data_IF_268466346053
#
_entry.id   IF_268466346053
#
_cell.length_a   1.000
_cell.length_b   1.000
_cell.length_c   1.000
_cell.angle_alpha   90.00
_cell.angle_beta   90.00
_cell.angle_gamma   90.00
#
_symmetry.space_group_name_H-M   'P 1'
#
loop_
_entity.id
_entity.type
_entity.pdbx_description
1 polymer ?
#
# COMPACT_ATOMS: atom_id res chain seq x y z
N UNK A 1 -33.50 26.64 -16.56
CA UNK A 1 -34.24 26.42 -15.40
C UNK A 1 -33.19 27.08 -14.48
N UNK A 2 -33.88 28.15 -13.62
CA UNK A 2 -33.33 28.81 -12.66
C UNK A 2 -32.70 28.04 -11.44
N UNK A 3 -31.37 27.69 -11.14
CA UNK A 3 -30.70 26.53 -10.16
C UNK A 3 -31.40 27.26 -9.23
N UNK A 4 -32.32 26.07 -8.35
CA UNK A 4 -32.24 26.17 -6.54
C UNK A 4 -31.31 26.01 -6.25
N UNK A 5 -31.43 27.84 -5.45
CA UNK A 5 -30.19 27.79 -4.24
C UNK A 5 -30.31 26.70 -3.62
N UNK A 6 -29.00 26.24 -2.98
CA UNK A 6 -28.24 25.09 -1.95
C UNK A 6 -28.45 25.53 -0.72
N UNK A 7 -29.68 24.91 -0.26
CA UNK A 7 -29.79 25.35 1.14
C UNK A 7 -28.74 25.43 2.20
N UNK A 8 -29.33 26.16 3.15
CA UNK A 8 -28.08 26.92 4.05
C UNK A 8 -28.43 26.39 5.47
N UNK A 9 -27.28 26.31 6.47
CA UNK A 9 -27.32 25.80 7.62
C UNK A 9 -28.85 26.94 8.29
N UNK A 10 -28.46 28.24 7.91
CA UNK A 10 -29.36 29.11 8.14
C UNK A 10 -30.96 28.67 7.64
N UNK A 11 -31.35 28.33 7.10
CA UNK A 11 -32.36 27.77 6.65
C UNK A 11 -32.82 26.11 7.20
N UNK A 12 -31.90 25.32 7.38
CA UNK A 12 -32.38 24.06 8.44
C UNK A 12 -32.54 24.82 9.33
N UNK A 13 -31.64 25.15 10.53
CA UNK A 13 -32.23 26.29 11.73
C UNK A 13 -33.52 26.85 11.45
N UNK A 14 -34.12 27.49 10.36
CA UNK A 14 -35.55 28.32 10.74
C UNK A 14 -36.94 26.74 10.19
N UNK A 15 -36.09 26.28 9.71
CA UNK A 15 -37.77 25.19 9.39
C UNK A 15 -37.54 23.92 10.34
N UNK A 16 -36.23 23.86 11.64
CA UNK A 16 -36.16 23.02 12.80
C UNK A 16 -36.92 23.94 13.81
N UNK A 17 -37.09 25.38 13.95
CA UNK A 17 -37.26 26.12 14.81
C UNK A 17 -35.95 26.10 15.95
N UNK A 18 -34.91 26.26 15.47
CA UNK A 18 -33.56 26.56 16.58
C UNK A 18 -32.49 27.52 15.93
N UNK A 19 -31.56 27.53 16.60
CA UNK A 19 -30.24 28.51 16.33
C UNK A 19 -29.56 27.75 15.12
N UNK A 20 -28.57 28.20 14.37
CA UNK A 20 -27.88 27.89 12.98
C UNK A 20 -26.78 27.09 14.05
N UNK A 21 -26.68 27.66 15.33
CA UNK A 21 -25.32 26.92 16.83
C UNK A 21 -26.02 25.81 16.93
N UNK A 22 -27.02 25.78 17.20
CA UNK A 22 -27.89 24.02 17.34
C UNK A 22 -27.92 22.80 16.50
N UNK A 23 -28.35 23.50 14.75
CA UNK A 23 -27.67 22.91 13.69
C UNK A 23 -26.50 21.88 13.48
N UNK A 24 -25.37 22.91 14.05
CA UNK A 24 -24.26 22.80 13.66
C UNK A 24 -23.52 22.13 15.18
N UNK A 25 -24.14 21.58 16.28
CA UNK A 25 -24.15 21.05 17.40
C UNK A 25 -24.90 19.39 16.98
N UNK A 26 -25.65 19.44 16.36
CA UNK A 26 -26.31 18.39 16.10
C UNK A 26 -25.50 17.58 15.01
N UNK A 27 -25.03 18.54 13.39
CA UNK A 27 -24.20 18.04 13.33
C UNK A 27 -22.86 17.53 13.20
N UNK A 28 -22.32 18.23 14.20
CA UNK A 28 -21.07 17.65 14.42
C UNK A 28 -20.99 16.44 16.14
N UNK A 29 -21.94 16.49 16.97
CA UNK A 29 -22.06 15.35 17.50
C UNK A 29 -21.13 15.98 18.99
N UNK A 30 -20.76 17.36 18.62
CA UNK A 30 -19.67 17.62 19.90
C UNK A 30 -20.23 18.27 21.20
N UNK A 31 -21.44 18.50 21.28
CA UNK A 31 -21.90 19.17 22.46
C UNK A 31 -23.54 18.26 22.53
N UNK A 32 -24.05 17.35 23.58
CA UNK A 32 -25.42 17.20 24.26
C UNK A 32 -25.99 18.11 23.46
N UNK A 33 -27.25 17.52 22.80
CA UNK A 33 -28.49 18.03 22.09
C UNK A 33 -29.58 16.54 22.54
N UNK A 34 -30.77 17.71 22.90
CA UNK A 34 -31.75 16.55 23.61
C UNK A 34 -32.44 15.83 22.63
N UNK A 35 -32.61 14.54 22.61
CA UNK A 35 -33.05 13.81 21.59
C UNK A 35 -33.80 14.51 20.41
N UNK A 36 -35.22 14.87 21.07
CA UNK A 36 -36.05 15.22 20.51
C UNK A 36 -36.18 16.74 19.37
N UNK A 37 -35.00 17.57 19.82
CA UNK A 37 -34.21 18.29 18.75
C UNK A 37 -33.69 17.90 17.50
N UNK A 38 -32.63 16.53 17.96
CA UNK A 38 -31.94 15.73 17.26
C UNK A 38 -33.01 15.28 15.76
N UNK A 39 -33.76 14.87 16.27
CA UNK A 39 -34.98 14.45 15.28
C UNK A 39 -35.79 15.53 14.95
N UNK A 40 -36.33 16.38 15.08
CA UNK A 40 -36.71 17.84 14.17
C UNK A 40 -35.32 18.31 13.42
N UNK A 41 -33.94 18.40 13.54
CA UNK A 41 -33.18 19.16 12.91
C UNK A 41 -32.74 18.33 11.79
N UNK A 42 -32.27 16.75 11.91
CA UNK A 42 -32.29 15.81 10.91
C UNK A 42 -33.90 15.79 10.06
N UNK A 43 -34.77 15.84 10.56
CA UNK A 43 -35.87 16.26 9.17
C UNK A 43 -35.67 17.07 8.90
N UNK A 44 -35.20 18.10 9.33
CA UNK A 44 -34.93 19.71 8.28
C UNK A 44 -34.40 18.98 7.62
N UNK A 45 -33.24 18.64 7.73
CA UNK A 45 -32.16 18.47 6.88
C UNK A 45 -32.36 17.51 5.75
N UNK A 46 -33.49 16.78 5.92
CA UNK A 46 -33.97 15.73 4.99
C UNK A 46 -34.70 16.43 3.65
N UNK A 47 -35.88 17.44 4.36
CA UNK A 47 -36.42 17.80 3.82
C UNK A 47 -35.93 19.26 2.40
N UNK A 48 -35.17 19.57 3.43
CA UNK A 48 -34.10 20.67 2.60
C UNK A 48 -33.49 19.80 1.56
N UNK A 49 -33.23 18.73 1.42
CA UNK A 49 -31.49 18.15 0.87
C UNK A 49 -30.56 18.45 0.82
N UNK A 50 -30.54 18.87 2.30
CA UNK A 50 -29.10 19.76 3.41
C UNK A 50 -28.11 18.66 3.44
N UNK A 51 -27.07 18.86 2.67
CA UNK A 51 -25.86 18.41 2.84
C UNK A 51 -25.00 19.06 3.92
N UNK A 52 -24.36 19.11 4.95
CA UNK A 52 -23.14 19.42 5.36
C UNK A 52 -21.99 19.72 4.85
N UNK A 53 -21.55 20.84 4.97
CA UNK A 53 -20.53 21.22 4.05
C UNK A 53 -19.16 21.10 5.45
N UNK A 54 -18.13 19.77 5.33
CA UNK A 54 -18.16 19.31 6.64
C UNK A 54 -16.17 19.84 6.13
N UNK A 55 -16.03 20.66 5.19
CA UNK A 55 -14.88 21.69 5.04
C UNK A 55 -14.87 22.93 5.70
N UNK A 56 -16.22 23.35 5.86
CA UNK A 56 -16.57 24.48 6.14
C UNK A 56 -16.31 24.70 7.85
N UNK A 57 -16.06 23.12 8.23
CA UNK A 57 -15.90 23.08 9.75
C UNK A 57 -14.52 22.74 9.94
N UNK A 58 -13.72 21.97 9.24
CA UNK A 58 -11.94 21.71 9.05
C UNK A 58 -11.02 23.41 8.93
N UNK A 59 -12.44 24.42 8.51
CA UNK A 59 -11.34 25.35 8.47
C UNK A 59 -11.91 26.48 10.30
N UNK A 60 -12.56 26.24 10.93
CA UNK A 60 -13.17 26.49 12.17
C UNK A 60 -11.83 25.65 13.15
N UNK A 61 -11.53 24.33 12.88
CA UNK A 61 -10.65 23.28 13.69
C UNK A 61 -9.47 23.23 13.49
N UNK A 62 -8.78 23.93 12.52
CA UNK A 62 -7.41 23.58 11.88
C UNK A 62 -7.51 21.88 11.19
N UNK A 63 -8.39 21.18 11.14
CA UNK A 63 -8.25 20.37 10.37
C UNK A 63 -9.62 20.13 9.64
N UNK A 64 -9.26 19.38 8.48
CA UNK A 64 -10.34 18.95 6.97
C UNK A 64 -11.23 17.91 7.79
N UNK A 65 -10.84 16.91 8.47
CA UNK A 65 -11.00 15.70 8.48
C UNK A 65 -10.77 14.80 7.16
N UNK A 66 -9.67 15.07 6.53
CA UNK A 66 -9.51 14.28 5.22
C UNK A 66 -8.02 14.41 5.20
N UNK A 67 -7.78 12.94 4.91
CA UNK A 67 -6.61 12.51 4.48
C UNK A 67 -6.00 11.76 3.16
N UNK A 68 -4.75 11.99 3.16
CA UNK A 68 -4.25 11.44 1.30
C UNK A 68 -3.72 10.24 1.67
N UNK A 69 -3.95 8.90 0.65
CA UNK A 69 -3.12 8.02 0.53
C UNK A 69 -2.52 7.93 -0.28
N UNK A 70 -1.46 7.77 -1.30
CA UNK A 70 -0.71 8.08 -1.92
C UNK A 70 0.27 6.67 -2.20
N UNK A 71 0.20 5.97 -3.13
CA UNK A 71 0.31 4.93 -3.49
C UNK A 71 1.14 4.89 -5.56
N UNK A 72 2.40 4.38 -5.37
CA UNK A 72 3.64 3.95 -6.91
C UNK A 72 2.16 3.27 -7.71
N UNK A 73 1.57 2.86 -7.84
CA UNK A 73 0.55 2.08 -8.56
C UNK A 73 -0.61 1.52 -8.23
N UNK A 74 -2.01 2.02 -9.07
CA UNK A 74 -2.97 1.82 -8.17
C UNK A 74 -3.74 0.52 -9.39
N UNK A 75 -3.52 0.00 -10.30
CA UNK A 75 -3.40 -0.84 -10.71
C UNK A 75 -3.37 -2.88 -10.41
N UNK A 76 -1.94 -2.46 -9.37
CA UNK A 76 -1.87 -3.96 -8.29
C UNK A 76 -2.38 -4.46 -7.72
N UNK A 77 -3.23 -5.92 -7.56
CA UNK A 77 -3.82 -6.25 -6.57
C UNK A 77 -3.32 -6.05 -5.00
N UNK A 78 -2.23 -5.84 -4.89
CA UNK A 78 -1.13 -5.37 -3.91
C UNK A 78 -1.96 -4.33 -3.26
N UNK A 79 -1.61 -2.95 -3.90
CA UNK A 79 -2.20 -2.08 -3.76
C UNK A 79 -3.62 -1.72 -3.61
N UNK A 80 -4.35 -2.48 -4.30
CA UNK A 80 -5.82 -2.30 -4.36
C UNK A 80 -6.20 -3.03 -3.18
N UNK A 81 -5.68 -4.24 -2.41
CA UNK A 81 -6.14 -4.48 -0.89
C UNK A 81 -5.73 -3.66 0.22
N UNK A 82 -4.25 -3.26 -0.16
CA UNK A 82 -4.10 -2.41 1.04
C UNK A 82 -4.63 -0.87 0.91
N UNK A 83 -5.24 -0.70 -0.50
CA UNK A 83 -5.66 0.79 -0.35
C UNK A 83 -7.14 0.62 0.08
N UNK A 84 -7.98 -0.44 0.42
CA UNK A 84 -9.51 -1.42 0.99
C UNK A 84 -9.11 -1.07 2.16
N UNK A 85 -8.30 -1.66 2.81
CA UNK A 85 -7.93 -2.04 4.31
C UNK A 85 -7.47 -0.38 5.27
N UNK A 86 -6.86 0.50 4.16
CA UNK A 86 -6.53 1.97 4.71
C UNK A 86 -7.86 2.50 4.94
N UNK A 87 -8.96 2.94 3.63
CA UNK A 87 -10.17 3.82 3.68
C UNK A 87 -10.98 3.06 4.75
N UNK A 88 -11.22 1.47 5.25
CA UNK A 88 -11.94 1.00 5.64
C UNK A 88 -11.46 1.77 7.61
N UNK A 89 -10.27 1.38 7.43
CA UNK A 89 -9.88 2.09 8.85
C UNK A 89 -9.76 3.06 9.73
N UNK A 90 -9.53 3.91 8.26
CA UNK A 90 -9.96 5.26 8.08
C UNK A 90 -11.41 5.58 8.55
N UNK A 91 -12.56 5.22 7.78
CA UNK A 91 -13.62 5.13 7.66
C UNK A 91 -14.31 5.04 9.69
N UNK A 92 -13.49 4.12 9.97
CA UNK A 92 -14.12 3.53 11.43
C UNK A 92 -13.36 4.90 12.51
N UNK A 93 -12.20 5.52 12.42
CA UNK A 93 -11.97 6.85 12.63
C UNK A 93 -12.11 8.04 11.89
N UNK A 94 -13.52 7.91 11.85
CA UNK A 94 -14.22 9.18 11.21
C UNK A 94 -13.64 10.45 9.92
N UNK A 95 -12.29 9.73 9.13
CA UNK A 95 -11.38 10.11 8.53
C UNK A 95 -12.33 10.32 6.92
N UNK A 96 -12.05 11.47 5.92
CA UNK A 96 -12.35 10.87 4.82
C UNK A 96 -10.67 10.75 3.71
N UNK A 97 -11.11 9.64 2.76
CA UNK A 97 -9.77 9.10 2.16
C UNK A 97 -9.48 10.27 0.60
N UNK A 98 -8.64 10.86 0.50
CA UNK A 98 -8.13 11.43 -0.95
C UNK A 98 -6.89 10.44 -1.02
N UNK A 99 -7.25 9.42 -2.27
CA UNK A 99 -6.51 8.52 -2.94
C UNK A 99 -5.85 9.40 -4.25
N UNK A 100 -4.15 8.70 -4.30
CA UNK A 100 -3.44 9.58 -5.15
C UNK A 100 -2.54 8.26 -5.77
N UNK A 101 -2.33 8.35 -7.18
CA UNK A 101 -0.91 7.63 -7.45
C UNK A 101 -0.33 8.29 -7.98
N UNK A 102 1.07 8.12 -7.33
CA UNK A 102 2.72 9.08 -7.46
C UNK A 102 3.07 8.72 -8.89
N UNK A 103 3.00 6.93 -9.29
CA UNK A 103 3.60 6.59 -10.38
C UNK A 103 5.18 6.70 -9.98
N UNK A 104 5.57 6.49 -8.82
CA UNK A 104 6.89 6.33 -8.58
C UNK A 104 7.71 8.03 -9.09
N UNK A 105 6.39 8.94 -9.27
CA UNK A 105 7.54 10.30 -9.37
C UNK A 105 7.73 11.11 -8.41
N UNK A 106 8.95 11.91 -8.20
CA UNK A 106 8.83 12.94 -7.06
C UNK A 106 8.15 14.16 -7.00
N UNK A 107 7.84 14.68 -8.14
CA UNK A 107 7.36 15.33 -8.79
C UNK A 107 6.13 15.70 -7.67
N UNK A 108 5.61 14.01 -8.29
CA UNK A 108 3.98 14.22 -7.84
C UNK A 108 3.67 14.28 -5.81
N UNK A 109 5.01 13.58 -5.51
CA UNK A 109 5.18 13.61 -3.97
C UNK A 109 4.93 14.79 -3.44
N UNK A 110 5.73 15.82 -4.00
CA UNK A 110 6.03 17.19 -3.83
C UNK A 110 5.10 18.08 -3.84
N UNK A 111 4.12 17.34 -4.81
CA UNK A 111 3.26 18.16 -4.72
C UNK A 111 2.09 17.81 -3.20
N UNK A 112 1.81 16.44 -3.33
CA UNK A 112 1.29 16.02 -2.01
C UNK A 112 1.52 16.49 -0.71
N UNK A 113 2.56 16.54 -0.44
CA UNK A 113 3.59 17.54 0.51
C UNK A 113 2.54 18.81 0.35
N UNK A 114 3.02 19.60 -0.15
CA UNK A 114 2.43 20.88 -0.52
C UNK A 114 1.19 21.01 0.10
N UNK A 115 0.23 20.37 -0.55
CA UNK A 115 -1.44 20.04 -0.13
C UNK A 115 -1.52 19.98 1.07
N UNK A 116 -0.66 18.95 1.87
CA UNK A 116 -0.74 18.96 3.12
C UNK A 116 -0.33 19.93 3.75
N UNK A 117 0.83 20.72 3.31
CA UNK A 117 1.30 22.11 4.03
C UNK A 117 0.04 23.23 3.97
N UNK A 118 -0.60 23.08 2.82
CA UNK A 118 -1.94 24.13 2.90
C UNK A 118 -2.96 23.83 3.72
N UNK A 119 -2.78 22.79 4.54
CA UNK A 119 -4.33 22.50 5.59
C UNK A 119 -5.12 22.00 4.19
N UNK A 120 -4.76 21.95 3.41
CA UNK A 120 -6.15 20.55 2.79
C UNK A 120 -6.86 19.56 3.08
N UNK A 121 -5.24 19.00 3.29
CA UNK A 121 -5.56 17.50 3.97
C UNK A 121 -4.80 17.43 5.33
N UNK A 122 -4.97 16.64 5.88
CA UNK A 122 -4.76 16.60 7.62
C UNK A 122 -3.18 15.98 7.63
N UNK A 123 -3.15 14.82 7.17
CA UNK A 123 -2.10 14.31 6.85
C UNK A 123 -1.94 13.30 5.44
N UNK A 124 -0.60 12.62 5.36
CA UNK A 124 -0.20 11.80 3.91
C UNK A 124 0.00 10.51 4.76
N UNK A 125 -0.10 9.20 4.39
CA UNK A 125 0.20 7.96 4.15
C UNK A 125 0.34 7.90 2.48
N UNK A 126 2.29 7.62 2.67
CA UNK A 126 2.57 7.31 1.37
C UNK A 126 3.36 6.13 1.05
N UNK A 127 3.41 5.60 0.46
CA UNK A 127 4.39 4.47 -0.16
C UNK A 127 5.35 4.61 -1.61
N UNK A 128 6.91 5.07 -1.14
CA UNK A 128 7.46 5.54 -1.55
C UNK A 128 8.32 4.54 -2.29
N UNK A 129 8.55 4.19 -3.27
CA UNK A 129 9.40 3.59 -4.59
C UNK A 129 11.15 3.49 -4.21
N UNK A 130 10.88 4.49 -4.20
CA UNK A 130 12.85 5.40 -3.66
C UNK A 130 12.59 6.35 -3.23
N UNK A 131 13.81 6.24 -1.98
CA UNK A 131 13.83 7.56 -0.96
C UNK A 131 14.67 8.65 -1.23
N UNK A 132 16.06 8.38 -2.75
CA UNK A 132 17.04 9.13 -2.65
C UNK A 132 16.37 10.00 -3.76
N UNK A 133 15.18 10.10 -4.47
CA UNK A 133 14.45 10.78 -5.10
C UNK A 133 12.96 10.97 -4.36
N UNK A 134 12.91 11.31 -3.32
CA UNK A 134 11.54 11.32 -2.58
C UNK A 134 11.57 12.70 -1.60
N UNK A 135 10.58 13.44 -2.21
CA UNK A 135 10.38 14.69 -1.32
C UNK A 135 10.56 14.71 -0.21
N UNK A 136 10.38 13.27 0.62
CA UNK A 136 10.50 13.39 2.03
C UNK A 136 11.98 13.35 2.87
N UNK A 137 12.62 13.08 1.82
CA UNK A 137 14.08 12.82 2.28
C UNK A 137 14.63 14.77 2.55
N UNK A 138 14.26 15.34 1.56
CA UNK A 138 14.47 16.97 1.77
C UNK A 138 13.25 18.00 2.50
N UNK A 139 12.67 17.31 3.39
CA UNK A 139 11.65 18.80 3.74
C UNK A 139 11.84 18.72 5.46
N UNK A 140 12.91 19.64 5.81
CA UNK A 140 13.68 19.77 6.94
C UNK A 140 11.63 20.10 8.09
N UNK A 141 10.69 20.13 7.89
CA UNK A 141 9.54 21.21 8.29
C UNK A 141 8.27 19.88 7.67
N UNK A 142 8.50 18.46 7.24
CA UNK A 142 7.53 17.54 7.04
C UNK A 142 6.12 17.77 7.70
N UNK A 143 4.87 17.92 6.80
CA UNK A 143 3.58 17.84 7.28
C UNK A 143 3.39 16.38 8.18
N UNK A 144 2.21 16.37 8.70
CA UNK A 144 2.04 14.70 9.13
C UNK A 144 1.92 13.79 8.32
N UNK A 145 3.22 13.08 8.18
CA UNK A 145 3.45 12.03 6.70
C UNK A 145 3.52 10.55 7.67
N UNK A 146 3.43 9.50 6.87
CA UNK A 146 3.35 8.29 7.26
C UNK A 146 4.23 7.35 6.02
N UNK A 147 4.90 6.61 6.54
CA UNK A 147 5.33 6.19 5.26
C UNK A 147 5.08 4.31 5.47
N UNK A 148 4.45 4.08 4.23
CA UNK A 148 4.70 2.23 4.23
C UNK A 148 5.60 1.94 3.16
N UNK A 149 6.33 0.57 3.15
CA UNK A 149 7.37 0.34 2.52
C UNK A 149 8.86 0.10 3.29
N UNK A 150 9.55 -1.02 2.42
CA UNK A 150 10.73 -0.79 3.26
C UNK A 150 11.81 0.20 2.79
N UNK A 151 11.61 1.73 2.55
CA UNK A 151 12.38 2.67 2.57
C UNK A 151 13.25 2.72 3.52
N UNK A 152 14.44 2.91 3.33
CA UNK A 152 15.59 3.28 4.74
C UNK A 152 15.58 4.93 4.93
N UNK A 153 14.59 5.34 6.24
CA UNK A 153 14.54 6.62 6.88
C UNK A 153 14.89 6.56 7.69
N UNK A 154 14.62 7.57 8.92
CA UNK A 154 14.69 8.35 9.90
C UNK A 154 13.70 9.96 10.57
N UNK A 155 13.65 10.26 9.01
CA UNK A 155 12.61 11.43 8.99
C UNK A 155 11.01 11.30 9.93
N UNK A 156 10.45 10.25 9.47
CA UNK A 156 8.93 10.30 9.52
C UNK A 156 8.70 8.79 10.01
N UNK A 157 7.41 8.22 10.61
CA UNK A 157 7.27 7.45 11.17
C UNK A 157 7.16 6.58 9.82
N UNK A 158 7.21 5.44 9.84
CA UNK A 158 6.81 4.28 9.30
C UNK A 158 6.62 2.74 9.36
N UNK A 159 5.83 2.14 8.81
CA UNK A 159 5.62 0.74 8.83
C UNK A 159 5.98 -0.23 7.77
N UNK A 160 6.87 -0.81 8.31
CA UNK A 160 7.63 -2.33 7.77
C UNK A 160 7.11 -3.43 7.04
N UNK A 161 7.65 -4.07 6.37
CA UNK A 161 7.73 -5.95 6.59
C UNK A 161 9.45 -5.96 6.32
N UNK A 162 9.78 -6.79 7.53
CA UNK A 162 11.15 -7.56 7.27
C UNK A 162 11.07 -8.10 5.65
N UNK A 163 11.09 -7.50 4.38
CA UNK A 163 11.57 -8.16 3.37
C UNK A 163 12.66 -8.69 2.64
N UNK A 164 13.68 -8.67 3.64
CA UNK A 164 15.00 -9.37 3.82
C UNK A 164 15.29 -10.59 3.62
N UNK A 165 15.01 -10.58 4.97
CA UNK A 165 14.54 -11.42 5.90
C UNK A 165 13.30 -12.63 5.31
N UNK A 166 12.27 -12.20 5.16
CA UNK A 166 10.89 -12.81 4.37
C UNK A 166 11.48 -13.48 2.98
N UNK A 167 12.77 -12.68 2.34
CA UNK A 167 12.93 -12.97 1.14
C UNK A 167 14.02 -13.98 1.09
N UNK A 168 14.38 -13.92 2.17
CA UNK A 168 15.49 -15.27 2.50
C UNK A 168 15.05 -16.65 2.99
N UNK A 169 13.57 -16.64 3.69
CA UNK A 169 12.88 -17.68 4.36
C UNK A 169 12.25 -18.44 2.86
N UNK A 170 11.51 -17.45 2.19
CA UNK A 170 11.13 -18.40 1.06
C UNK A 170 11.88 -18.75 -0.11
N UNK A 171 13.22 -18.05 -0.06
CA UNK A 171 14.16 -18.81 -1.22
C UNK A 171 14.84 -20.06 -0.60
N UNK A 172 14.99 -20.03 1.33
CA UNK A 172 15.39 -21.56 1.68
C UNK A 172 14.46 -22.55 1.41
N UNK A 173 13.35 -21.76 1.30
CA UNK A 173 11.79 -22.80 1.33
C UNK A 173 11.98 -24.09 0.06
N UNK A 174 12.17 -22.95 -1.15
CA UNK A 174 12.70 -23.71 -2.71
C UNK A 174 13.71 -24.51 -2.80
N UNK A 175 14.66 -24.22 -1.94
CA UNK A 175 15.71 -25.30 -1.24
C UNK A 175 15.95 -25.91 -1.10
N UNK A 176 14.88 -26.46 0.09
CA UNK A 176 14.28 -27.09 1.10
C UNK A 176 13.57 -28.25 0.33
N UNK A 177 13.10 -27.55 -0.89
CA UNK A 177 12.71 -28.46 -1.72
C UNK A 177 13.33 -29.54 -3.05
N UNK A 178 14.31 -29.17 -3.12
CA UNK A 178 15.17 -29.83 -3.95
C UNK A 178 15.99 -29.19 -5.26
N UNK A 179 15.39 -27.44 -5.14
CA UNK A 179 16.09 -26.78 -6.18
C UNK A 179 17.19 -26.17 -6.06
N UNK A 180 18.03 -25.77 -7.32
CA UNK A 180 18.98 -25.75 -6.92
C UNK A 180 19.44 -24.48 -8.11
N UNK A 181 19.14 -23.94 -9.27
CA UNK A 181 18.78 -23.27 -10.38
C UNK A 181 17.94 -22.36 -10.42
N UNK A 182 17.78 -21.40 -9.41
CA UNK A 182 16.88 -20.21 -8.90
C UNK A 182 17.00 -19.16 -9.80
N UNK A 183 16.00 -18.52 -10.23
CA UNK A 183 15.61 -17.67 -11.38
C UNK A 183 14.87 -16.48 -9.89
N UNK A 184 15.42 -15.42 -9.86
CA UNK A 184 14.73 -14.66 -9.23
C UNK A 184 14.03 -13.24 -10.31
N UNK A 185 13.07 -13.18 -10.12
CA UNK A 185 12.38 -11.96 -11.03
C UNK A 185 11.65 -11.01 -10.17
N UNK A 186 12.36 -9.84 -10.46
CA UNK A 186 11.49 -8.66 -9.51
C UNK A 186 13.46 -8.14 -9.38
N UNK A 187 14.11 -8.49 -9.29
CA UNK A 187 15.58 -7.40 -8.97
C UNK A 187 16.65 -7.93 -9.92
N UNK A 188 17.61 -7.14 -10.35
CA UNK A 188 18.80 -7.61 -10.44
C UNK A 188 20.36 -6.20 -10.13
N UNK A 189 21.18 -6.43 -10.66
CA UNK A 189 22.49 -6.14 -10.51
C UNK A 189 22.68 -4.37 -11.30
N UNK A 190 21.29 -4.14 -11.77
CA UNK A 190 21.12 -2.26 -12.12
C UNK A 190 20.57 -1.06 -11.03
N UNK A 191 21.72 -0.29 -10.64
CA UNK A 191 21.06 0.51 -9.82
C UNK A 191 20.29 1.26 -9.88
N UNK A 192 20.15 1.76 -11.46
CA UNK A 192 19.17 2.85 -12.16
C UNK A 192 17.75 1.73 -12.18
N UNK A 193 17.61 0.87 -11.85
CA UNK A 193 16.47 0.04 -11.77
C UNK A 193 16.08 -0.24 -10.27
N UNK A 194 16.66 0.16 -9.58
CA UNK A 194 17.12 -0.54 -7.84
C UNK A 194 15.02 0.54 -7.80
N UNK A 195 15.03 -0.55 -6.70
CA UNK A 195 13.76 -0.35 -5.81
C UNK A 195 14.40 -0.54 -4.41
N UNK A 196 13.53 0.27 -3.19
CA UNK A 196 13.95 -0.43 -1.88
C UNK A 196 13.52 -1.96 -1.63
N UNK A 197 12.44 -2.31 -2.01
CA UNK A 197 11.91 -3.84 -2.25
C UNK A 197 12.65 -5.18 -3.05
N UNK A 198 13.31 -4.23 -4.11
CA UNK A 198 14.04 -5.05 -5.03
C UNK A 198 15.33 -5.10 -4.48
N UNK A 199 15.94 -4.57 -4.05
CA UNK A 199 17.16 -4.70 -3.55
C UNK A 199 17.28 -5.17 -2.43
N UNK A 200 16.26 -5.17 -1.20
CA UNK A 200 16.32 -6.44 0.09
C UNK A 200 15.71 -7.39 -0.52
N UNK A 201 14.72 -7.27 -1.50
CA UNK A 201 14.23 -9.35 -1.64
C UNK A 201 15.57 -9.94 -2.48
N UNK A 202 16.62 -9.24 -3.32
CA UNK A 202 17.38 -9.52 -3.88
C UNK A 202 18.48 -10.02 -3.24
N UNK A 203 18.74 -9.32 -1.75
CA UNK A 203 19.94 -9.37 -0.90
C UNK A 203 18.99 -10.47 -0.18
N UNK A 204 18.11 -10.93 0.44
CA UNK A 204 17.50 -12.21 0.91
C UNK A 204 17.24 -13.34 0.08
N UNK A 205 16.96 -13.09 -1.20
CA UNK A 205 17.24 -14.13 -2.15
C UNK A 205 18.96 -14.59 -2.17
N UNK A 206 19.84 -13.65 -2.48
CA UNK A 206 21.45 -14.29 -2.47
C UNK A 206 21.99 -14.73 -1.49
N UNK A 207 21.24 -14.25 0.67
CA UNK A 207 21.82 -14.45 1.35
C UNK A 207 21.52 -16.09 1.74
N UNK A 208 20.22 -16.78 1.19
CA UNK A 208 19.54 -17.46 1.24
C UNK A 208 20.04 -18.90 0.27
N UNK A 209 20.78 -18.12 -1.02
CA UNK A 209 21.92 -19.15 -1.88
C UNK A 209 23.20 -19.15 -1.29
N UNK A 210 23.61 -18.13 -0.36
CA UNK A 210 25.07 -17.98 -0.05
C UNK A 210 24.82 -19.41 1.76
N UNK A 211 23.67 -19.11 1.99
CA UNK A 211 23.60 -20.01 2.99
C UNK A 211 23.82 -21.81 2.73
N UNK A 212 23.07 -21.88 1.58
CA UNK A 212 23.29 -23.42 1.26
C UNK A 212 24.17 -23.69 0.41
N UNK A 213 25.45 -22.85 0.02
CA UNK A 213 26.25 -22.84 -0.39
C UNK A 213 26.33 -23.49 -2.35
N UNK A 214 25.34 -22.33 -2.97
CA UNK A 214 24.89 -22.15 -4.10
C UNK A 214 25.17 -20.74 -4.65
N UNK A 215 26.20 -20.77 -5.57
CA UNK A 215 26.69 -19.27 -5.80
C UNK A 215 25.45 -18.74 -7.57
N UNK A 216 24.87 -17.31 -6.97
CA UNK A 216 24.36 -16.48 -7.05
C UNK A 216 24.73 -16.76 -8.86
N UNK A 217 24.08 -16.81 -9.81
CA UNK A 217 24.22 -17.20 -11.08
C UNK A 217 23.67 -15.33 -11.80
N UNK A 218 23.87 -14.53 -12.07
CA UNK A 218 23.35 -12.93 -13.04
C UNK A 218 22.02 -13.14 -14.07
N UNK A 219 22.58 -13.91 -14.56
CA UNK A 219 21.67 -14.22 -15.88
C UNK A 219 20.56 -14.81 -15.07
N UNK A 220 20.48 -15.47 -13.93
CA UNK A 220 18.87 -15.87 -13.43
C UNK A 220 18.26 -15.16 -12.20
N UNK A 221 18.67 -13.47 -12.49
CA UNK A 221 18.16 -12.45 -11.50
C UNK A 221 17.60 -11.80 -12.73
N UNK A 222 16.86 -11.48 -12.83
CA UNK A 222 16.24 -10.01 -13.81
C UNK A 222 14.84 -9.08 -13.16
N UNK A 223 15.14 -7.81 -13.44
CA UNK A 223 14.20 -6.98 -13.12
C UNK A 223 13.40 -6.36 -14.28
N UNK A 224 12.07 -7.29 -14.22
CA UNK A 224 11.37 -6.46 -15.82
C UNK A 224 10.21 -4.85 -14.67
N UNK A 225 10.87 -3.83 -15.95
CA UNK A 225 10.09 -3.07 -15.20
C UNK A 225 9.13 -2.78 -16.60
N UNK A 226 8.03 -1.93 -15.92
CA UNK A 226 7.11 -1.85 -14.89
C UNK A 226 7.29 -3.42 -14.23
N UNK A 227 6.65 -3.48 -12.74
CA UNK A 227 6.64 -5.12 -11.88
C UNK A 227 4.82 -5.40 -12.20
N UNK A 228 4.69 -5.90 -13.78
CA UNK A 228 3.14 -6.17 -14.03
C UNK A 228 3.47 -7.25 -14.35
N UNK A 229 2.39 -8.48 -14.55
CA UNK A 229 2.31 -9.67 -15.11
C UNK A 229 2.39 -9.84 -16.81
N UNK A 230 2.14 -8.86 -17.51
CA UNK A 230 2.65 -9.38 -18.76
C UNK A 230 4.57 -8.68 -18.95
N UNK A 231 4.91 -8.26 -17.98
CA UNK A 231 6.63 -7.76 -17.84
C UNK A 231 7.03 -9.37 -17.58
N UNK A 232 6.56 -9.40 -16.45
CA UNK A 232 7.18 -11.03 -15.73
C UNK A 232 7.06 -11.90 -17.15
N UNK A 233 5.97 -12.55 -17.43
CA UNK A 233 5.85 -13.41 -18.34
C UNK A 233 6.45 -13.22 -19.85
N UNK A 234 6.99 -11.86 -20.19
CA UNK A 234 7.95 -11.50 -21.23
C UNK A 234 9.39 -11.75 -20.50
N UNK A 235 9.91 -11.43 -19.40
CA UNK A 235 11.22 -12.18 -18.46
C UNK A 235 11.31 -13.70 -18.69
N UNK A 236 10.26 -14.48 -18.30
CA UNK A 236 10.48 -15.67 -17.98
C UNK A 236 10.32 -16.31 -19.70
N UNK A 237 9.45 -15.97 -20.36
CA UNK A 237 10.20 -16.00 -21.85
C UNK A 237 11.38 -15.92 -22.66
N UNK A 238 12.05 -15.07 -22.09
CA UNK A 238 13.03 -14.48 -22.10
C UNK A 238 14.35 -15.52 -22.29
N UNK A 239 13.98 -15.34 -20.94
CA UNK A 239 15.00 -16.65 -19.91
C UNK A 239 15.04 -17.84 -20.29
N UNK A 240 13.75 -18.36 -21.01
CA UNK A 240 13.55 -19.98 -21.41
C UNK A 240 14.05 -20.06 -22.55
N UNK A 241 13.86 -18.97 -23.91
CA UNK A 241 14.15 -18.60 -25.22
C UNK A 241 16.22 -18.53 -24.85
N UNK A 242 16.48 -18.13 -23.95
CA UNK A 242 17.74 -18.44 -23.66
C UNK A 242 18.76 -19.76 -23.50
N UNK A 243 17.90 -20.40 -23.26
CA UNK A 243 18.36 -21.48 -22.91
C UNK A 243 19.52 -21.68 -21.59
N UNK A 244 19.08 -20.57 -20.58
CA UNK A 244 19.21 -20.86 -18.82
C UNK A 244 18.20 -21.61 -18.72
N UNK A 245 18.53 -22.81 -17.95
CA UNK A 245 17.99 -23.80 -17.04
C UNK A 245 18.13 -23.37 -15.69
N UNK A 246 16.53 -23.43 -15.64
CA UNK A 246 15.97 -23.23 -13.57
C UNK A 246 15.18 -23.96 -13.39
N UNK A 247 14.96 -24.17 -12.47
CA UNK A 247 14.06 -25.57 -11.44
C UNK A 247 13.43 -24.64 -10.75
N UNK A 248 13.46 -23.86 -10.27
CA UNK A 248 12.70 -22.83 -9.61
C UNK A 248 12.72 -20.96 -10.30
N UNK A 249 11.43 -20.26 -9.36
CA UNK A 249 11.56 -18.91 -9.29
C UNK A 249 10.96 -18.28 -7.86
N UNK A 250 11.90 -17.55 -7.66
CA UNK A 250 10.91 -16.78 -6.70
C UNK A 250 10.81 -15.48 -7.09
N UNK A 251 9.76 -14.55 -7.30
CA UNK A 251 9.37 -13.99 -7.97
C UNK A 251 9.15 -12.73 -6.45
N UNK A 252 9.58 -11.72 -6.87
CA UNK A 252 9.10 -10.62 -5.36
C UNK A 252 7.85 -10.24 -5.33
N UNK A 253 6.83 -10.74 -5.73
CA UNK A 253 5.70 -10.23 -6.14
C UNK A 253 4.73 -10.93 -6.72
N UNK A 254 3.33 -11.46 -5.69
CA UNK A 254 2.42 -12.33 -6.35
C UNK A 254 1.83 -12.11 -7.68
N UNK A 255 1.78 -10.72 -8.33
CA UNK A 255 1.77 -9.75 -9.81
C UNK A 255 3.03 -10.27 -10.61
N UNK A 256 4.08 -10.34 -10.14
CA UNK A 256 5.50 -11.14 -10.89
C UNK A 256 4.90 -12.49 -10.97
N UNK A 257 4.97 -13.25 -10.05
CA UNK A 257 4.47 -14.67 -9.86
C UNK A 257 3.72 -15.36 -10.89
N UNK A 258 2.27 -14.59 -11.12
CA UNK A 258 1.25 -14.55 -11.81
C UNK A 258 1.49 -15.06 -13.71
N UNK A 259 2.45 -13.30 -13.68
CA UNK A 259 2.98 -13.27 -15.17
C UNK A 259 4.01 -15.09 -15.08
N UNK A 260 4.84 -15.11 -14.39
CA UNK A 260 5.73 -16.57 -14.22
C UNK A 260 4.75 -17.92 -14.33
N UNK A 261 3.86 -17.73 -13.67
CA UNK A 261 2.99 -19.11 -14.20
C UNK A 261 2.37 -19.06 -15.35
N UNK A 262 1.92 -18.39 -16.05
CA UNK A 262 1.48 -17.66 -17.35
C UNK A 262 2.37 -18.31 -18.31
N UNK A 263 3.19 -17.54 -17.98
CA UNK A 263 4.83 -18.16 -19.04
C UNK A 263 4.71 -19.67 -18.96
N UNK A 264 5.41 -20.07 -17.83
CA UNK A 264 5.90 -21.40 -17.62
C UNK A 264 4.27 -22.48 -18.16
N UNK A 265 3.46 -22.11 -18.08
CA UNK A 265 2.34 -22.56 -18.56
C UNK A 265 1.88 -22.77 -19.91
N UNK A 266 2.39 -22.11 -20.90
CA UNK A 266 2.56 -21.48 -22.22
C UNK A 266 3.46 -22.46 -23.09
N UNK A 267 4.77 -22.38 -22.15
CA UNK A 267 5.56 -23.36 -22.65
C UNK A 267 6.02 -24.70 -22.16
N UNK A 268 4.67 -25.35 -21.59
CA UNK A 268 4.19 -26.33 -20.91
C UNK A 268 4.90 -26.76 -20.30
N UNK A 269 5.84 -26.44 -19.10
CA UNK A 269 6.06 -26.78 -18.29
C UNK A 269 5.51 -26.54 -16.77
N UNK A 270 5.60 -27.92 -16.21
CA UNK A 270 4.26 -27.94 -15.35
C UNK A 270 5.00 -27.00 -13.86
N UNK A 271 4.18 -26.72 -13.07
CA UNK A 271 4.68 -26.79 -11.27
C UNK A 271 3.45 -27.03 -10.72
N UNK A 272 4.45 -27.87 -9.61
CA UNK A 272 5.37 -27.76 -9.45
C UNK A 272 6.71 -29.15 -10.11
N UNK A 273 5.92 -29.57 -10.77
CA UNK A 273 6.86 -30.81 -10.82
C UNK A 273 7.92 -30.39 -11.79
N UNK A 274 7.95 -29.46 -13.03
CA UNK A 274 8.76 -29.42 -13.69
C UNK A 274 9.79 -27.50 -13.00
N UNK A 275 9.40 -27.06 -12.32
CA UNK A 275 9.64 -26.07 -11.79
C UNK A 275 8.66 -25.01 -10.98
N UNK A 276 9.69 -24.61 -9.58
CA UNK A 276 8.57 -24.16 -8.63
C UNK A 276 8.33 -23.30 -8.56
N UNK A 277 7.51 -22.32 -8.37
CA UNK A 277 7.09 -21.24 -7.78
C UNK A 277 6.64 -20.45 -6.85
N UNK A 278 7.18 -19.22 -6.53
CA UNK A 278 6.63 -18.50 -5.46
C UNK A 278 6.24 -16.80 -5.44
N UNK A 279 5.83 -16.36 -5.11
CA UNK A 279 5.22 -15.05 -4.50
C UNK A 279 5.79 -14.18 -3.27
N UNK A 280 4.95 -13.17 -3.46
CA UNK A 280 5.31 -12.34 -1.85
C UNK A 280 4.04 -11.64 -2.32
N UNK A 281 3.40 -11.25 -1.50
CA UNK A 281 2.19 -9.83 -0.50
C UNK A 281 0.64 -11.01 -0.16
N UNK A 282 0.90 -12.31 -1.00
CA UNK A 282 -0.23 -13.08 -0.55
C UNK A 282 -1.81 -11.93 -0.61
N UNK A 283 -1.30 -11.84 -2.17
CA UNK A 283 -3.16 -11.32 -2.45
C UNK A 283 -3.93 -12.18 -2.70
N UNK A 284 -5.49 -11.54 -2.92
CA UNK A 284 -6.22 -12.68 -2.94
C UNK A 284 -5.84 -13.48 -4.22
N UNK A 285 -6.15 -13.51 -5.51
CA UNK A 285 -5.39 -14.03 -6.35
C UNK A 285 -4.30 -15.50 -6.20
N UNK A 286 -3.90 -14.97 -5.61
CA UNK A 286 -2.18 -15.82 -4.97
C UNK A 286 -3.01 -17.62 -4.41
N UNK A 287 -4.24 -17.26 -3.53
CA UNK A 287 -4.95 -18.45 -3.41
C UNK A 287 -5.89 -19.33 -5.12
N UNK A 288 -6.10 -18.74 -5.75
CA UNK A 288 -6.81 -18.69 -7.00
C UNK A 288 -5.87 -19.06 -8.13
N UNK A 289 -5.22 -18.95 -7.98
CA UNK A 289 -4.13 -19.12 -9.34
C UNK A 289 -4.48 -20.33 -9.68
N UNK A 290 -3.59 -20.94 -10.67
CA UNK A 290 -3.43 -22.53 -10.74
C UNK A 290 -2.19 -22.90 -11.32
N UNK A 291 -1.49 -23.82 -10.62
CA UNK A 291 -1.61 -24.33 -8.66
C UNK A 291 -1.59 -22.72 -8.09
N UNK A 292 -2.15 -23.32 -6.90
CA UNK A 292 -2.06 -22.30 -5.95
C UNK A 292 -1.02 -21.98 -5.57
N UNK A 293 -0.51 -20.46 -5.03
CA UNK A 293 0.77 -19.94 -5.05
C UNK A 293 1.37 -19.51 -3.50
N UNK A 294 2.68 -20.82 -3.20
CA UNK A 294 2.98 -20.23 -2.49
C UNK A 294 4.19 -18.56 -2.05
N UNK A 295 3.64 -18.04 -1.27
CA UNK A 295 4.04 -16.84 -1.03
C UNK A 295 4.33 -16.38 0.61
N UNK A 296 4.94 -15.11 0.74
CA UNK A 296 4.97 -14.49 1.89
C UNK A 296 3.65 -13.92 1.98
N UNK A 297 3.36 -13.76 3.20
CA UNK A 297 1.83 -13.27 3.88
C UNK A 297 2.13 -12.65 4.64
N UNK A 298 1.56 -11.25 4.54
CA UNK A 298 1.69 -10.39 5.99
C UNK A 298 -0.24 -9.85 6.44
N UNK A 299 -0.19 -9.24 7.31
CA UNK A 299 -1.75 -8.24 7.76
C UNK A 299 -1.97 -7.31 7.08
N UNK A 300 -2.34 -6.65 5.60
CA UNK A 300 -2.37 -5.91 5.46
C UNK A 300 -3.53 -4.94 6.08
N UNK A 301 -4.42 -5.05 6.91
CA UNK A 301 -5.26 -4.24 8.01
C UNK A 301 -4.22 -3.80 9.16
N UNK A 302 -3.19 -4.82 9.74
CA UNK A 302 -2.45 -3.85 10.65
C UNK A 302 -1.69 -3.22 10.00
N UNK A 303 -1.52 -3.69 8.84
CA UNK A 303 -0.54 -2.28 8.10
C UNK A 303 -1.06 -0.98 8.03
N UNK A 304 -2.33 -1.03 7.67
CA UNK A 304 -3.46 0.05 7.69
C UNK A 304 -3.55 0.40 9.37
N UNK A 305 -3.89 0.00 10.50
CA UNK A 305 -4.20 0.33 11.39
C UNK A 305 -3.06 1.07 12.34
N UNK A 306 -1.71 0.49 11.86
CA UNK A 306 -0.57 1.27 12.27
C UNK A 306 -0.01 1.95 11.59
N UNK A 307 -0.24 2.13 10.69
CA UNK A 307 0.16 3.73 9.82
C UNK A 307 -1.21 4.69 10.35
N UNK A 308 -2.18 4.81 10.30
CA UNK A 308 -3.16 5.33 10.64
C UNK A 308 -3.15 5.88 12.39
N UNK A 309 -2.37 4.95 12.89
CA UNK A 309 -2.33 5.37 14.33
C UNK A 309 -1.00 6.22 14.53
N UNK A 310 -0.09 5.74 13.51
CA UNK A 310 1.19 6.85 13.86
C UNK A 310 0.60 7.80 12.77
N UNK A 311 0.24 7.83 12.02
CA UNK A 311 -0.49 9.38 11.32
C UNK A 311 -1.09 10.32 12.45
N UNK A 312 -2.21 9.52 12.86
CA UNK A 312 -2.63 10.61 14.11
C UNK A 312 -1.89 10.96 15.14
N UNK A 313 -0.82 10.18 15.71
CA UNK A 313 0.32 10.98 16.78
C UNK A 313 0.85 11.98 15.87
N UNK A 314 1.18 11.93 14.49
CA UNK A 314 2.12 13.09 13.94
C UNK A 314 1.24 14.14 13.69
N UNK A 315 -0.30 13.91 13.40
CA UNK A 315 -0.99 15.18 13.76
C UNK A 315 -1.64 15.81 15.14
N UNK A 316 -1.12 15.17 16.10
CA UNK A 316 -0.94 15.62 17.87
C UNK A 316 0.21 16.21 17.92
N UNK A 317 1.35 15.34 17.69
CA UNK A 317 2.48 15.17 18.17
C UNK A 317 3.51 15.59 16.99
N UNK A 318 3.57 16.71 16.47
CA UNK A 318 4.86 17.00 14.98
C UNK A 318 6.09 16.88 15.47
N UNK A 319 6.44 17.09 16.45
CA UNK A 319 8.16 16.90 17.03
C UNK A 319 8.14 15.64 18.05
N UNK A 320 7.23 14.94 17.57
CA UNK A 320 7.98 13.94 18.53
C UNK A 320 8.97 12.67 17.12
N UNK A 321 9.51 12.15 17.73
CA UNK A 321 10.91 11.44 17.56
C UNK A 321 9.76 10.45 16.58
N UNK A 322 10.81 10.16 15.38
CA UNK A 322 10.59 9.16 14.34
C UNK A 322 10.53 7.68 14.88
N UNK A 323 9.06 7.03 14.34
CA UNK A 323 9.25 5.29 14.41
C UNK A 323 8.92 4.40 13.43
N UNK A 324 9.64 3.21 13.70
CA UNK A 324 9.68 2.26 12.75
C UNK A 324 8.43 1.28 13.37
N UNK A 325 7.64 0.61 12.39
CA UNK A 325 6.63 -0.39 13.37
C UNK A 325 7.18 -1.60 12.13
N UNK A 326 7.24 -2.68 12.81
CA UNK A 326 7.65 -3.62 11.72
C UNK A 326 6.42 -5.22 11.88
N UNK A 327 5.50 -4.97 10.68
CA UNK A 327 4.61 -6.00 11.18
C UNK A 327 4.90 -7.32 10.30
N UNK A 328 4.83 -8.55 11.41
CA UNK A 328 5.27 -9.91 11.19
C UNK A 328 4.39 -10.10 10.00
N UNK A 329 5.38 -11.56 9.18
CA UNK A 329 5.01 -11.95 8.00
C UNK A 329 5.20 -13.26 8.54
N UNK A 330 4.67 -14.29 7.51
CA UNK A 330 4.58 -15.39 7.49
C UNK A 330 4.69 -16.45 5.78
N UNK A 331 5.37 -17.51 5.68
CA UNK A 331 5.41 -18.32 4.38
C UNK A 331 4.18 -19.18 4.72
N UNK A 332 3.72 -19.12 3.45
CA UNK A 332 2.29 -19.74 3.13
C UNK A 332 2.47 -20.94 2.06
N UNK A 333 2.03 -21.64 2.47
CA UNK A 333 3.00 -23.03 1.79
C UNK A 333 1.60 -23.14 0.70
N UNK A 334 1.72 -23.49 -0.50
CA UNK A 334 0.63 -24.16 -1.39
C UNK A 334 1.24 -24.26 -2.29
N UNK A 335 0.31 -25.09 -3.61
CA UNK A 335 0.84 -26.50 -4.10
C UNK A 335 1.74 -25.66 -5.48
N UNK A 336 2.03 -24.54 -5.59
CA UNK A 336 3.44 -23.96 -6.41
C UNK A 336 4.25 -24.63 -6.15
N UNK A 337 4.86 -24.98 -5.19
CA UNK A 337 5.88 -25.75 -4.55
C UNK A 337 6.22 -27.47 -3.65
N UNK A 338 4.70 -27.67 -4.42
CA UNK A 338 4.64 -29.22 -4.00
C UNK A 338 3.83 -29.00 -2.54
N UNK A 339 2.91 -30.14 -1.87
CA UNK A 339 2.70 -29.54 -0.25
C UNK A 339 3.77 -30.63 0.46
#
# INVERSE_FOLDING_TARGET
MAGRARATMKDVAALAGVSPKTVSNVVTGTVFVRPETVERVEAAMTELHFVPNLSARGLRNGRSGTIAVALPDLATPYSAELLHDLVEVAHERGLAVQVEETGAEPGREVELLSRARAHLIDGLILNPIRVEDSAVEYADHLPPVVLIGEVEQRVTDHVIVDSRAASRDITRHVISRGARRIAAIGGDENPEKETAASRLRLDGYRDALRDAGIEPDPRLEINPLPWTTPSAAAAVDGLIASGVEFDAVVAFTDTLALGVLHSLATHGKRVPDDVLVTGFDDVEMARFSSPALTTIGFDLRRVAEEALSLLNRRMTERTAPARSVTVPYELIVRASTGD
#
